data_IF_227404134296
#
_entry.id   IF_227404134296
#
_cell.length_a   1.000
_cell.length_b   1.000
_cell.length_c   1.000
_cell.angle_alpha   90.00
_cell.angle_beta   90.00
_cell.angle_gamma   90.00
#
_symmetry.space_group_name_H-M   'P 1'
#
loop_
_entity.id
_entity.type
_entity.pdbx_description
1 polymer ?
#
# COMPACT_ATOMS: atom_id res chain seq x y z
N UNK A 1 -15.37 -12.15 -8.90
CA UNK A 1 -14.37 -13.35 -8.44
C UNK A 1 -13.14 -13.25 -8.05
N UNK A 2 -12.53 -13.20 -7.31
CA UNK A 2 -11.17 -13.57 -6.67
C UNK A 2 -10.17 -14.22 -7.44
N UNK A 3 -8.81 -13.70 -8.24
CA UNK A 3 -7.92 -14.44 -8.98
C UNK A 3 -6.48 -14.59 -8.04
N UNK A 4 -6.67 -14.53 -6.58
CA UNK A 4 -5.22 -14.90 -5.90
C UNK A 4 -4.63 -13.06 -5.88
N UNK A 5 -5.60 -11.86 -6.05
CA UNK A 5 -5.43 -10.75 -5.92
C UNK A 5 -5.89 -10.10 -4.31
N UNK A 6 -5.54 -9.48 -3.89
CA UNK A 6 -5.51 -9.46 -2.46
C UNK A 6 -6.68 -8.08 -2.90
N UNK A 7 -7.72 -7.55 -1.82
CA UNK A 7 -8.25 -6.05 -2.26
C UNK A 7 -7.29 -5.51 -0.82
N UNK A 8 -7.52 -4.39 -1.33
CA UNK A 8 -6.84 -3.07 -0.32
C UNK A 8 -7.30 -2.91 0.93
N UNK A 9 -8.50 -3.72 1.40
CA UNK A 9 -8.70 -3.51 2.55
C UNK A 9 -7.96 -4.37 3.02
N UNK A 10 -7.80 -5.73 2.58
CA UNK A 10 -6.85 -6.79 3.21
C UNK A 10 -5.01 -6.22 3.55
N UNK A 11 -4.56 -5.24 2.58
CA UNK A 11 -3.27 -5.08 2.70
C UNK A 11 -3.85 -3.95 3.80
N UNK A 12 -4.49 -3.06 4.22
CA UNK A 12 -4.43 -2.37 5.07
C UNK A 12 -4.96 -2.65 6.20
N UNK A 13 -5.69 -3.99 6.77
CA UNK A 13 -5.44 -4.84 8.11
C UNK A 13 -4.13 -5.13 7.93
N UNK A 14 -3.62 -5.59 7.17
CA UNK A 14 -2.52 -6.14 7.57
C UNK A 14 -0.92 -4.86 8.22
N UNK A 15 -1.45 -3.51 7.63
CA UNK A 15 -0.75 -2.72 7.81
C UNK A 15 -1.25 -1.95 8.96
N UNK A 16 -2.75 -2.59 9.79
CA UNK A 16 -3.07 -2.05 11.03
C UNK A 16 -3.57 -0.75 10.35
N UNK A 17 -4.26 -0.74 10.00
CA UNK A 17 -5.07 0.51 9.30
C UNK A 17 -6.34 0.23 9.23
N UNK A 18 -7.30 1.45 9.30
CA UNK A 18 -8.64 0.96 8.81
C UNK A 18 -9.05 0.89 7.79
N UNK A 19 -9.50 -0.30 7.18
CA UNK A 19 -9.32 -0.60 6.08
C UNK A 19 -11.02 -0.88 5.68
N UNK A 20 -11.73 0.00 5.72
CA UNK A 20 -12.97 0.51 4.87
C UNK A 20 -13.10 1.82 4.13
N UNK A 21 -13.24 1.99 2.81
CA UNK A 21 -13.39 2.31 1.73
C UNK A 21 -13.23 3.78 2.27
N UNK A 22 -13.52 4.44 2.72
CA UNK A 22 -13.69 6.02 3.10
C UNK A 22 -12.19 6.70 3.75
N UNK A 23 -11.78 5.29 4.86
CA UNK A 23 -10.50 5.29 5.13
C UNK A 23 -9.66 5.33 4.51
N UNK A 24 -9.38 4.07 3.33
CA UNK A 24 -8.69 3.98 2.26
C UNK A 24 -8.05 5.11 1.40
N UNK A 25 -9.87 5.95 1.10
CA UNK A 25 -9.97 7.13 0.03
C UNK A 25 -8.71 7.93 1.04
N UNK A 26 -9.27 8.46 2.64
CA UNK A 26 -8.69 9.32 2.79
C UNK A 26 -7.08 9.18 3.25
N UNK A 27 -6.43 8.16 3.06
CA UNK A 27 -5.26 8.00 3.40
C UNK A 27 -4.26 7.97 2.50
N UNK A 28 -4.84 7.82 1.01
CA UNK A 28 -4.57 7.77 -0.44
C UNK A 28 -4.33 9.49 -0.23
N UNK A 29 -5.15 10.64 -0.22
CA UNK A 29 -5.38 11.25 -0.54
C UNK A 29 -4.79 12.58 0.48
N UNK A 30 -4.71 11.88 1.47
CA UNK A 30 -3.37 12.52 2.52
C UNK A 30 -2.19 12.35 1.92
N UNK A 31 -1.84 11.09 1.62
CA UNK A 31 -0.54 11.00 1.32
C UNK A 31 -0.06 10.86 0.03
N UNK A 32 -0.36 11.31 -1.10
CA UNK A 32 -0.37 11.60 -2.57
C UNK A 32 -0.13 13.13 -2.31
N UNK A 33 0.74 13.41 -3.62
CA UNK A 33 1.66 12.45 -4.31
C UNK A 33 2.89 11.94 -3.79
N UNK A 34 3.16 10.73 -3.97
CA UNK A 34 4.19 10.25 -3.53
C UNK A 34 5.60 10.75 -4.62
N UNK A 35 6.52 11.64 -3.96
CA UNK A 35 7.78 11.94 -4.48
C UNK A 35 7.90 10.66 -5.40
N UNK A 36 8.74 11.17 -7.05
CA UNK A 36 9.12 9.76 -7.86
C UNK A 36 10.78 9.27 -7.12
N UNK A 37 10.99 10.22 -6.29
CA UNK A 37 12.55 9.61 -5.77
C UNK A 37 12.84 8.52 -4.39
N UNK A 38 11.17 8.47 -3.78
CA UNK A 38 10.89 7.68 -2.98
C UNK A 38 10.02 6.48 -2.92
N UNK A 39 10.93 5.81 -2.70
CA UNK A 39 10.46 4.37 -2.99
C UNK A 39 9.00 3.85 -2.27
N UNK A 40 7.77 3.87 -2.44
CA UNK A 40 7.43 3.05 -1.43
C UNK A 40 7.25 2.46 0.17
N UNK A 41 8.16 1.47 0.07
CA UNK A 41 8.74 1.23 1.45
C UNK A 41 9.27 2.14 1.83
N UNK A 42 9.90 3.11 1.42
CA UNK A 42 10.44 4.12 2.22
C UNK A 42 9.96 5.21 2.00
N UNK A 43 8.58 5.26 2.17
CA UNK A 43 8.00 7.08 2.44
C UNK A 43 7.70 7.09 3.80
N UNK A 44 7.86 8.40 4.54
CA UNK A 44 8.24 8.33 5.96
C UNK A 44 6.94 8.67 6.34
N UNK A 45 5.50 8.38 5.93
CA UNK A 45 4.48 8.01 6.45
C UNK A 45 4.25 6.87 7.15
N UNK A 46 5.08 5.65 7.16
CA UNK A 46 5.31 4.16 7.44
C UNK A 46 6.39 3.95 8.81
N UNK A 47 5.71 3.50 9.73
CA UNK A 47 6.49 2.89 10.77
C UNK A 47 7.02 1.93 10.03
N UNK A 48 8.27 1.45 10.97
CA UNK A 48 9.07 0.12 10.06
C UNK A 48 8.38 -1.19 9.97
N UNK A 49 7.77 -1.68 11.10
CA UNK A 49 6.92 -2.82 10.80
C UNK A 49 6.00 -2.66 9.38
N UNK A 50 5.50 -1.68 9.01
CA UNK A 50 5.22 -1.35 7.62
C UNK A 50 5.95 -1.29 6.98
N UNK A 51 6.74 -0.62 6.80
CA UNK A 51 7.61 -0.33 5.58
C UNK A 51 8.23 -1.62 5.22
N UNK A 52 8.57 -2.56 6.37
CA UNK A 52 8.91 -4.21 6.21
C UNK A 52 7.99 -4.83 5.65
N UNK A 53 6.50 -4.62 5.86
CA UNK A 53 5.72 -5.54 5.36
C UNK A 53 5.44 -5.13 4.05
N UNK A 54 5.61 -3.95 3.55
CA UNK A 54 5.55 -3.47 1.90
C UNK A 54 6.62 -3.71 1.16
N UNK A 55 7.85 -3.61 1.57
CA UNK A 55 9.06 -4.51 1.04
C UNK A 55 9.10 -6.04 1.52
N UNK A 56 8.92 -6.58 1.96
CA UNK A 56 8.49 -7.81 2.23
C UNK A 56 7.26 -8.81 0.97
N UNK A 57 6.51 -7.90 0.95
CA UNK A 57 5.19 -7.91 -0.05
C UNK A 57 5.45 -7.82 -1.51
N UNK A 58 6.37 -6.84 -1.73
CA UNK A 58 7.57 -6.68 -3.14
C UNK A 58 8.18 -7.52 -3.73
N UNK A 59 8.77 -8.48 -2.95
CA UNK A 59 10.17 -8.68 -3.31
C UNK A 59 10.01 -10.49 -3.06
N UNK A 60 8.73 -10.67 -2.30
CA UNK A 60 8.33 -12.21 -2.02
C UNK A 60 7.24 -12.59 -2.48
N UNK A 61 6.21 -11.85 -2.29
CA UNK A 61 4.96 -12.50 -2.14
C UNK A 61 4.08 -11.77 -3.97
N UNK A 62 3.99 -12.62 -4.67
CA UNK A 62 3.36 -12.48 -6.03
C UNK A 62 1.91 -11.64 -5.76
N UNK A 63 1.47 -12.50 -5.25
CA UNK A 63 0.05 -11.86 -4.55
C UNK A 63 -0.32 -10.55 -3.87
N UNK A 64 0.88 -10.54 -2.88
CA UNK A 64 0.73 -8.98 -2.25
C UNK A 64 1.45 -8.11 -3.09
N UNK A 65 2.23 -8.76 -4.08
CA UNK A 65 3.20 -7.55 -4.74
C UNK A 65 1.98 -6.32 -6.14
N UNK A 66 0.78 -7.50 -6.58
CA UNK A 66 0.18 -6.45 -7.12
C UNK A 66 -0.69 -5.48 -6.63
N UNK A 67 -1.59 -5.88 -5.08
CA UNK A 67 -2.03 -4.95 -4.78
C UNK A 67 -1.16 -3.42 -3.87
N UNK A 68 0.08 -4.24 -3.93
CA UNK A 68 0.89 -3.13 -3.31
C UNK A 68 1.45 -2.13 -4.43
N UNK A 69 1.52 -2.27 -5.63
CA UNK A 69 1.51 -1.91 -6.94
C UNK A 69 0.69 -0.86 -6.98
N UNK A 70 -0.73 -1.06 -6.99
CA UNK A 70 -1.79 -0.51 -6.96
C UNK A 70 -1.91 0.52 -6.24
N UNK A 71 -1.42 0.25 -4.86
CA UNK A 71 -1.67 0.77 -3.79
C UNK A 71 -0.10 2.43 -4.74
N UNK A 72 0.77 1.74 -4.62
CA UNK A 72 1.85 3.05 -5.62
C UNK A 72 1.77 3.59 -6.02
N UNK A 73 0.69 2.88 -7.32
CA UNK A 73 0.10 3.66 -8.63
C UNK A 73 -0.57 4.98 -7.48
N UNK A 74 -1.23 4.50 -6.87
CA UNK A 74 -2.36 5.49 -6.70
C UNK A 74 -1.86 6.66 -5.57
N UNK A 75 -0.66 6.24 -4.97
CA UNK A 75 -0.26 7.42 -4.22
C UNK A 75 0.99 8.39 -5.27
N UNK A 76 1.14 8.10 -6.75
CA UNK A 76 1.71 8.55 -7.05
C UNK A 76 1.15 9.99 -8.28
N UNK A 77 -0.29 9.90 -7.68
CA UNK A 77 -0.83 10.98 -7.97
C UNK A 77 -1.95 10.70 -9.14
N UNK A 78 -2.48 9.81 -9.48
CA UNK A 78 -2.95 9.33 -10.61
C UNK A 78 -4.64 9.47 -10.16
#
# INVERSE_FOLDING_TARGET
MEHGVHPFSELFEQLGLPADNASIQAFIERHAPLPDDVGLAEAPFWNQSQAELIRSALEEDADWAEVVDQLNAALRGA
#
